data_IF_979539918866
#
_entry.id   IF_979539918866
#
_cell.length_a   1.000
_cell.length_b   1.000
_cell.length_c   1.000
_cell.angle_alpha   90.00
_cell.angle_beta   90.00
_cell.angle_gamma   90.00
#
_symmetry.space_group_name_H-M   'P 1'
#
loop_
_entity.id
_entity.type
_entity.pdbx_description
1 polymer ?
#
# COMPACT_ATOMS: atom_id res chain seq x y z
N UNK A 1 -5.81 6.83 4.43
CA UNK A 1 -7.32 7.45 4.06
C UNK A 1 -7.01 9.23 4.55
N UNK A 2 -7.75 9.80 4.07
CA UNK A 2 -7.99 11.37 4.27
C UNK A 2 -9.70 11.59 4.95
N UNK A 3 -9.38 12.16 5.96
CA UNK A 3 -10.58 12.90 6.71
C UNK A 3 -11.02 14.18 7.31
N UNK A 4 -12.18 14.55 6.76
CA UNK A 4 -12.79 16.24 6.94
C UNK A 4 -13.41 16.03 8.46
N UNK A 5 -13.28 15.98 9.76
CA UNK A 5 -13.90 16.19 10.52
C UNK A 5 -15.35 14.61 10.80
N UNK A 6 -14.12 13.79 10.68
CA UNK A 6 -14.77 11.92 10.88
C UNK A 6 -15.40 11.89 9.27
N UNK A 7 -16.08 12.76 8.19
CA UNK A 7 -16.11 11.91 7.07
C UNK A 7 -15.07 11.75 6.08
N UNK A 8 -15.37 10.64 4.99
CA UNK A 8 -13.97 10.11 4.67
C UNK A 8 -13.87 10.42 3.34
N UNK A 9 -12.94 10.87 3.04
CA UNK A 9 -12.71 11.34 1.30
C UNK A 9 -13.06 10.27 0.81
N UNK A 10 -13.85 11.02 -0.26
CA UNK A 10 -14.36 9.90 -1.53
C UNK A 10 -13.66 9.93 -2.72
N UNK A 11 -13.04 11.38 -3.17
CA UNK A 11 -12.42 11.40 -4.54
C UNK A 11 -11.79 12.70 -4.46
N UNK A 12 -10.99 12.84 -4.79
CA UNK A 12 -10.03 14.06 -5.23
C UNK A 12 -9.05 14.28 -6.64
N UNK A 13 -9.94 15.34 -7.13
CA UNK A 13 -9.35 15.74 -8.56
C UNK A 13 -8.68 16.90 -8.47
N UNK A 14 -8.14 17.61 -9.18
CA UNK A 14 -7.31 19.20 -9.28
C UNK A 14 -7.39 19.15 -10.63
N UNK A 15 -7.72 20.47 -10.83
CA UNK A 15 -8.04 21.20 -12.28
C UNK A 15 -6.75 21.84 -12.37
N UNK A 16 -5.50 22.08 -13.57
CA UNK A 16 -4.23 22.96 -13.57
C UNK A 16 -5.05 24.16 -14.88
N UNK A 17 -4.50 25.27 -15.15
CA UNK A 17 -4.88 25.97 -15.52
C UNK A 17 -3.78 26.05 -16.94
N UNK A 18 -4.24 26.50 -18.01
CA UNK A 18 -2.98 26.25 -18.82
C UNK A 18 -2.63 28.24 -19.50
N UNK A 19 -1.65 28.50 -20.20
CA UNK A 19 -1.24 29.85 -20.85
C UNK A 19 -1.00 28.98 -21.78
N UNK A 20 -0.86 30.38 -22.71
CA UNK A 20 -0.55 30.53 -24.17
C UNK A 20 0.89 29.61 -24.54
N UNK A 21 1.00 28.93 -25.28
CA UNK A 21 2.32 28.14 -25.46
C UNK A 21 2.55 26.62 -24.41
N UNK A 22 1.11 26.87 -23.75
CA UNK A 22 0.98 25.19 -22.84
C UNK A 22 0.09 24.40 -23.67
N UNK A 23 0.65 23.15 -24.25
CA UNK A 23 -0.76 22.61 -25.20
C UNK A 23 -1.54 22.02 -23.88
N UNK A 24 -1.16 20.92 -23.08
CA UNK A 24 -1.61 20.09 -22.04
C UNK A 24 -1.17 19.81 -21.14
N UNK A 25 -1.86 19.85 -19.73
CA UNK A 25 -1.48 20.02 -18.54
C UNK A 25 -2.10 18.34 -17.79
N UNK A 26 -1.79 17.50 -17.29
CA UNK A 26 -2.46 16.52 -16.24
C UNK A 26 -1.91 16.91 -14.79
N UNK A 27 -3.19 17.20 -14.14
CA UNK A 27 -3.17 16.85 -12.95
C UNK A 27 -3.78 15.03 -12.73
N UNK A 28 -2.41 14.46 -11.80
CA UNK A 28 -2.44 12.95 -10.94
C UNK A 28 -2.72 12.95 -9.88
N UNK A 29 -3.41 12.14 -9.42
CA UNK A 29 -3.93 12.23 -8.10
C UNK A 29 -4.33 10.69 -7.52
N UNK A 30 -3.41 10.16 -6.78
CA UNK A 30 -3.50 8.48 -5.97
C UNK A 30 -4.54 9.08 -4.81
N UNK A 31 -5.60 8.21 -4.82
CA UNK A 31 -6.28 7.93 -3.58
C UNK A 31 -6.93 6.82 -3.29
N UNK A 32 -6.30 6.02 -2.21
CA UNK A 32 -6.40 4.66 -2.23
C UNK A 32 -6.15 3.64 -3.13
N UNK A 33 -7.55 2.92 -3.47
CA UNK A 33 -7.11 1.96 -4.76
C UNK A 33 -7.25 2.61 -6.04
N UNK A 34 -7.84 4.11 -5.91
CA UNK A 34 -7.91 5.12 -7.12
C UNK A 34 -7.23 6.31 -7.57
N UNK A 35 -6.63 6.36 -9.37
CA UNK A 35 -5.86 6.65 -9.55
C UNK A 35 -6.78 8.12 -10.26
N UNK A 36 -6.99 9.46 -10.23
CA UNK A 36 -7.87 10.10 -10.78
C UNK A 36 -6.35 10.94 -11.42
N UNK A 37 -6.44 11.12 -13.17
CA UNK A 37 -6.36 11.63 -14.12
C UNK A 37 -7.10 12.59 -14.93
N UNK A 38 -6.73 14.22 -14.57
CA UNK A 38 -7.32 15.21 -14.83
C UNK A 38 -6.38 15.60 -15.80
N UNK A 39 -6.87 16.12 -16.78
CA UNK A 39 -6.40 16.92 -17.84
C UNK A 39 -6.95 18.46 -18.00
N UNK A 40 -6.04 19.46 -18.56
CA UNK A 40 -6.67 20.35 -19.48
C UNK A 40 -5.91 21.04 -20.98
N UNK A 41 -6.47 21.22 -21.90
CA UNK A 41 -6.00 21.56 -23.18
C UNK A 41 -6.82 22.55 -23.83
N UNK A 42 -6.13 22.90 -24.88
CA UNK A 42 -6.85 24.05 -26.11
C UNK A 42 -7.31 22.98 -26.69
N UNK A 43 -8.51 23.04 -27.88
CA UNK A 43 -9.30 22.20 -28.42
C UNK A 43 -8.32 22.04 -29.63
N UNK A 44 -7.62 23.10 -29.92
CA UNK A 44 -6.68 23.15 -31.56
C UNK A 44 -6.00 21.50 -30.93
N UNK A 45 -5.54 21.09 -29.51
CA UNK A 45 -4.24 20.68 -29.44
C UNK A 45 -4.91 19.28 -28.94
N UNK A 46 -6.19 18.85 -28.57
CA UNK A 46 -6.45 18.19 -28.37
C UNK A 46 -8.41 17.73 -28.78
N UNK A 47 -8.57 17.80 -30.03
CA UNK A 47 -9.90 18.22 -30.61
C UNK A 47 -10.88 16.49 -30.33
N UNK A 48 -10.49 15.92 -30.11
CA UNK A 48 -11.00 14.39 -29.84
C UNK A 48 -10.81 13.98 -28.25
N UNK A 49 -11.09 14.23 -27.06
CA UNK A 49 -10.86 13.96 -25.48
C UNK A 49 -11.44 12.57 -25.17
N UNK A 50 -12.54 12.58 -25.82
CA UNK A 50 -12.95 11.00 -25.45
C UNK A 50 -11.86 10.08 -26.32
N UNK A 51 -11.29 10.03 -27.31
CA UNK A 51 -9.74 9.14 -27.97
C UNK A 51 -8.87 9.05 -26.79
N UNK A 52 -8.35 10.64 -26.22
CA UNK A 52 -6.99 10.35 -24.99
C UNK A 52 -7.73 9.76 -24.54
N UNK A 53 -8.82 9.76 -23.51
CA UNK A 53 -9.03 9.41 -22.49
C UNK A 53 -9.37 7.27 -22.52
N UNK A 54 -9.82 7.26 -23.59
CA UNK A 54 -9.22 5.56 -23.78
C UNK A 54 -8.23 5.45 -24.43
N UNK A 55 -7.46 6.01 -24.56
CA UNK A 55 -5.97 5.76 -24.95
C UNK A 55 -5.40 5.43 -23.94
N UNK A 56 -5.48 6.45 -22.56
CA UNK A 56 -5.22 6.42 -21.27
C UNK A 56 -5.86 4.94 -20.42
N UNK A 57 -6.78 4.82 -20.85
CA UNK A 57 -7.09 3.47 -20.34
C UNK A 57 -6.63 2.25 -20.37
N UNK A 58 -6.66 2.01 -21.95
CA UNK A 58 -5.66 0.96 -22.30
C UNK A 58 -4.69 1.05 -22.12
N UNK A 59 -3.68 2.20 -22.19
CA UNK A 59 -2.50 1.74 -22.28
C UNK A 59 -2.16 1.66 -20.26
N UNK A 60 -3.13 1.99 -19.32
CA UNK A 60 -3.05 1.82 -17.89
C UNK A 60 -3.35 0.30 -17.87
N UNK A 61 -4.50 -0.34 -18.80
CA UNK A 61 -4.64 -1.63 -18.49
C UNK A 61 -3.53 -2.56 -18.76
N UNK A 62 -2.90 -2.01 -20.14
CA UNK A 62 -1.29 -2.79 -20.17
C UNK A 62 -0.05 -2.86 -19.41
N UNK A 63 -0.06 -1.57 -18.71
CA UNK A 63 1.31 -1.06 -17.07
C UNK A 63 0.40 -2.27 -16.44
N UNK A 64 -1.09 -2.39 -16.48
CA UNK A 64 -1.15 -3.15 -14.87
C UNK A 64 -1.19 -4.83 -15.37
N UNK A 65 -1.03 -5.27 -16.63
CA UNK A 65 -1.00 -6.90 -16.88
C UNK A 65 0.63 -7.13 -16.88
N UNK A 66 1.26 -5.87 -16.86
CA UNK A 66 3.23 -5.93 -16.47
C UNK A 66 3.38 -6.00 -15.10
N UNK A 67 2.34 -5.37 -14.53
CA UNK A 67 2.97 -5.05 -13.37
C UNK A 67 2.63 -6.28 -12.27
N UNK A 68 1.91 -7.23 -12.94
CA UNK A 68 1.42 -8.41 -11.97
C UNK A 68 2.98 -9.30 -11.27
N UNK A 69 3.17 -9.58 -10.10
CA UNK A 69 4.13 -9.78 -9.47
C UNK A 69 4.22 -11.20 -10.04
N UNK A 70 5.93 -11.19 -10.81
CA UNK A 70 6.10 -12.29 -10.77
C UNK A 70 6.15 -13.23 -9.32
N UNK A 71 5.39 -14.00 -9.59
CA UNK A 71 6.12 -15.03 -8.30
C UNK A 71 7.18 -14.98 -7.86
N UNK A 72 7.87 -14.29 -6.98
CA UNK A 72 9.51 -14.72 -6.69
C UNK A 72 9.18 -15.77 -6.08
N UNK A 73 9.87 -17.34 -6.36
CA UNK A 73 9.60 -18.54 -5.69
C UNK A 73 10.84 -17.92 -4.08
N UNK A 74 9.65 -18.16 -3.18
CA UNK A 74 10.27 -17.85 -1.93
C UNK A 74 11.43 -18.94 -1.52
N UNK A 75 12.61 -18.57 -1.99
CA UNK A 75 13.30 -19.41 -1.62
C UNK A 75 13.43 -20.01 -0.44
N UNK A 76 13.33 -21.37 0.12
CA UNK A 76 12.97 -22.04 1.16
C UNK A 76 13.66 -22.05 1.90
N UNK A 77 13.67 -21.11 3.44
CA UNK A 77 14.67 -20.73 4.27
C UNK A 77 14.60 -22.40 4.62
N UNK A 78 16.00 -22.54 4.87
CA UNK A 78 15.87 -24.04 5.89
C UNK A 78 15.50 -23.63 7.10
N UNK A 79 13.95 -24.53 8.22
CA UNK A 79 14.17 -23.91 9.25
C UNK A 79 15.33 -24.44 9.68
N UNK A 80 16.12 -23.96 10.44
CA UNK A 80 16.84 -24.27 11.48
C UNK A 80 15.98 -24.63 12.60
N UNK A 81 15.66 -26.49 12.79
CA UNK A 81 15.39 -27.14 13.63
C UNK A 81 15.16 -26.03 15.08
N UNK A 82 13.99 -25.88 15.55
CA UNK A 82 13.92 -25.60 17.03
C UNK A 82 13.72 -26.64 17.66
N UNK A 83 15.20 -27.11 18.48
CA UNK A 83 15.40 -27.97 19.60
C UNK A 83 14.56 -27.37 20.69
N UNK A 84 13.51 -28.06 21.43
CA UNK A 84 12.72 -27.51 22.62
C UNK A 84 13.63 -27.74 23.37
N UNK A 85 13.74 -26.66 24.66
CA UNK A 85 13.99 -26.43 25.44
C UNK A 85 13.12 -27.25 26.66
N UNK A 86 13.92 -28.01 27.57
CA UNK A 86 13.58 -29.11 28.64
C UNK A 86 13.46 -28.58 29.47
N UNK A 87 11.65 -28.25 30.35
CA UNK A 87 11.89 -27.45 31.71
C UNK A 87 12.78 -27.92 32.50
N UNK A 88 13.48 -27.09 33.37
CA UNK A 88 14.18 -27.56 34.53
C UNK A 88 13.83 -27.36 35.94
N UNK A 89 13.62 -28.76 35.82
CA UNK A 89 12.65 -28.96 37.26
C UNK A 89 13.88 -28.13 38.32
N UNK A 90 12.17 -27.44 38.71
CA UNK A 90 12.39 -26.73 40.44
C UNK A 90 13.23 -27.93 41.70
N UNK A 91 14.19 -27.37 42.43
CA UNK A 91 14.65 -28.84 43.45
C UNK A 91 13.79 -27.69 44.89
N UNK A 92 13.08 -28.47 45.11
CA UNK A 92 12.09 -27.99 46.28
C UNK A 92 12.90 -28.19 47.75
N UNK A 93 13.70 -26.75 48.39
CA UNK A 93 14.38 -27.02 49.26
C UNK A 93 13.37 -27.13 50.71
N UNK A 94 13.41 -28.29 51.46
CA UNK A 94 12.85 -29.09 52.56
C UNK A 94 13.53 -28.27 53.81
N UNK A 95 13.03 -27.73 54.25
CA UNK A 95 13.11 -26.95 55.86
C UNK A 95 13.13 -27.77 56.98
N UNK A 96 14.02 -28.08 57.69
CA UNK A 96 14.36 -29.16 59.21
C UNK A 96 13.33 -28.11 60.02
N UNK A 97 12.61 -29.11 61.18
CA UNK A 97 11.83 -29.02 62.47
C UNK A 97 12.74 -27.74 62.97
N UNK A 98 12.12 -27.02 63.89
CA UNK A 98 12.53 -26.81 64.85
C UNK A 98 12.62 -27.23 66.26
N UNK A 99 13.42 -27.37 67.48
CA UNK A 99 13.19 -27.74 68.35
C UNK A 99 12.36 -26.93 69.81
N UNK A 100 11.48 -27.02 70.78
CA UNK A 100 11.06 -26.58 71.63
C UNK A 100 11.91 -26.83 73.03
N UNK A 101 11.78 -26.00 73.57
CA UNK A 101 11.99 -25.64 75.33
C UNK A 101 11.63 -24.22 75.30
N UNK A 102 10.97 -23.92 76.73
CA UNK A 102 10.07 -24.57 77.69
C UNK A 102 8.69 -23.63 78.00
#
# INVERSE_FOLDING_TARGET
ALYLRGARLTYLSAIMPITDGMGLVFSVTGYNEMLVLSFTSCYEQLPDPEVLAQCLRDSFQEYLALAKPKHRPQAAVPSAGFKPHTPRKKTTSRVAPARQMD
#
